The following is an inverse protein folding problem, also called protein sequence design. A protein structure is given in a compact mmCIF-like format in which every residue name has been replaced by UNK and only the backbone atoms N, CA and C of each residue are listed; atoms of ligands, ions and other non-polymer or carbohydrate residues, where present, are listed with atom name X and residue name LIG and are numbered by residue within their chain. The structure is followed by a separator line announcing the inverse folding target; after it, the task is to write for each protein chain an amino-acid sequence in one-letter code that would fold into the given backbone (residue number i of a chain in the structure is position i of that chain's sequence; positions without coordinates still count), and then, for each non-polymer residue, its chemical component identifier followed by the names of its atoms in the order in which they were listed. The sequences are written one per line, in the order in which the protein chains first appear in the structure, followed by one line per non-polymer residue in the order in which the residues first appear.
data_IF_976674448698
#
_entry.id   IF_976674448698
#
_cell.length_a   1.000
_cell.length_b   1.000
_cell.length_c   1.000
_cell.angle_alpha   90.00
_cell.angle_beta   90.00
_cell.angle_gamma   90.00
#
_symmetry.space_group_name_H-M   'P 1'
#
loop_
_entity.id
_entity.type
_entity.pdbx_description
1 polymer ?
#
# COMPACT_ATOMS: atom_id res chain seq x y z
N UNK A 1 -11.19 -1.76 -2.32
CA UNK A 1 -11.61 -0.53 -1.90
C UNK A 1 -10.28 -0.26 -0.73
N UNK A 2 -9.91 1.22 -0.88
CA UNK A 2 -8.51 1.28 -0.28
C UNK A 2 -9.14 1.35 1.19
N UNK A 3 -8.57 1.79 2.22
CA UNK A 3 -9.34 1.53 3.61
C UNK A 3 -8.78 2.87 4.03
N UNK A 4 -7.16 3.63 4.30
CA UNK A 4 -6.94 5.20 4.31
C UNK A 4 -5.82 5.81 3.12
N UNK A 5 -5.81 6.63 2.94
CA UNK A 5 -4.92 7.72 2.10
C UNK A 5 -4.33 8.55 3.07
N UNK A 6 -2.94 9.10 2.96
CA UNK A 6 -2.71 9.96 3.46
C UNK A 6 -1.43 10.68 2.97
N UNK A 7 -1.57 12.16 2.99
CA UNK A 7 -0.78 13.00 2.25
C UNK A 7 -0.22 13.71 2.64
N UNK A 8 1.28 13.56 2.33
CA UNK A 8 2.62 14.51 3.17
C UNK A 8 3.36 15.13 1.73
N UNK A 9 3.19 16.08 2.17
CA UNK A 9 3.98 17.33 1.10
C UNK A 9 2.94 16.92 -0.56
N UNK A 10 4.26 16.16 -1.41
CA UNK A 10 3.75 15.86 -2.46
C UNK A 10 2.98 13.92 -2.82
N UNK A 11 3.55 13.77 -2.08
CA UNK A 11 3.94 12.33 -1.68
C UNK A 11 2.17 12.24 -1.36
N UNK A 12 2.36 10.32 -0.84
CA UNK A 12 0.76 9.87 -0.53
C UNK A 12 1.28 8.20 -0.17
N UNK A 13 0.67 8.01 0.89
CA UNK A 13 0.65 6.85 1.71
C UNK A 13 -0.40 6.07 2.03
N UNK A 14 -0.88 4.85 1.22
CA UNK A 14 -1.64 4.38 1.09
C UNK A 14 -1.58 3.37 2.73
N UNK A 15 -2.88 3.18 3.46
CA UNK A 15 -2.56 2.22 4.43
C UNK A 15 -4.26 1.59 4.50
N UNK A 16 -3.34 -0.04 4.43
CA UNK A 16 -4.62 -0.82 4.98
C UNK A 16 -4.62 -1.44 6.62
N UNK A 17 -5.65 -1.78 7.30
CA UNK A 17 -5.66 -2.26 8.60
C UNK A 17 -6.12 -3.54 8.57
N UNK A 18 -4.82 -4.43 8.99
CA UNK A 18 -5.22 -5.82 9.64
C UNK A 18 -5.71 -5.94 11.12
N UNK A 19 -6.87 -6.83 11.22
CA UNK A 19 -7.36 -7.18 12.43
C UNK A 19 -6.90 -8.63 12.43
N UNK A 20 -5.98 -9.31 12.23
CA UNK A 20 -5.51 -10.38 12.68
C UNK A 20 -4.49 -10.06 13.56
N UNK A 21 -3.66 -11.13 14.21
CA UNK A 21 -2.04 -10.72 15.22
C UNK A 21 -1.01 -10.91 14.64
N UNK A 22 -0.64 -11.70 13.60
CA UNK A 22 0.26 -12.53 12.78
C UNK A 22 0.08 -11.53 11.45
N UNK A 23 0.89 -11.29 10.90
CA UNK A 23 1.60 -10.92 9.93
C UNK A 23 1.65 -11.41 8.38
N UNK A 24 0.70 -11.79 8.42
CA UNK A 24 -0.18 -13.06 7.38
C UNK A 24 -0.80 -12.26 6.24
N UNK A 25 -0.65 -10.88 5.76
CA UNK A 25 -1.03 -10.29 4.73
C UNK A 25 0.08 -10.35 3.81
N UNK A 26 -1.15 -10.56 2.71
CA UNK A 26 -0.47 -10.53 1.21
C UNK A 26 0.13 -9.30 0.48
N UNK A 27 1.70 -9.01 0.61
CA UNK A 27 1.29 -7.96 0.09
C UNK A 27 1.66 -7.40 -1.49
N UNK A 28 0.87 -8.26 -1.85
CA UNK A 28 0.34 -8.28 -3.30
C UNK A 28 -0.88 -7.30 -3.77
N UNK A 29 -1.62 -7.40 -2.68
CA UNK A 29 -2.92 -6.35 -1.97
C UNK A 29 -2.03 -5.04 -2.33
N UNK A 30 -0.99 -4.76 -1.48
CA UNK A 30 -0.48 -3.52 -1.38
C UNK A 30 0.00 -2.40 -2.58
N UNK A 31 0.74 -3.54 -3.40
CA UNK A 31 0.92 -3.26 -4.80
C UNK A 31 -0.17 -2.72 -5.60
N UNK A 32 -1.72 -3.63 -5.68
CA UNK A 32 -2.63 -3.16 -6.34
C UNK A 32 -2.81 -2.28 -6.11
N UNK A 33 -3.23 -1.66 -4.81
CA UNK A 33 -3.92 -0.14 -4.23
C UNK A 33 -2.66 0.74 -4.67
N UNK A 34 -1.44 0.80 -4.70
CA UNK A 34 -0.95 1.43 -4.81
C UNK A 34 -0.36 2.04 -6.69
N UNK A 35 -1.00 0.86 -7.51
CA UNK A 35 -0.66 1.06 -8.99
C UNK A 35 -2.22 2.02 -9.11
N UNK A 36 -3.46 1.33 -8.57
CA UNK A 36 -4.61 1.86 -8.92
C UNK A 36 -4.84 3.60 -8.04
N UNK A 37 -4.19 3.46 -7.16
CA UNK A 37 -3.97 5.11 -6.83
C UNK A 37 -3.27 6.30 -7.66
N UNK A 38 -2.05 5.43 -8.10
CA UNK A 38 -1.22 6.02 -8.79
C UNK A 38 -2.03 6.57 -10.15
N UNK A 39 -2.35 5.31 -11.22
CA UNK A 39 -2.85 5.95 -11.90
C UNK A 39 -4.28 6.66 -11.95
N UNK A 40 -5.07 6.19 -11.06
CA UNK A 40 -6.37 7.38 -10.73
C UNK A 40 -6.29 8.73 -10.58
N UNK A 41 -4.98 8.96 -10.24
CA UNK A 41 -4.46 10.35 -10.30
C UNK A 41 -3.44 11.20 -10.60
N UNK A 42 -3.15 10.26 -11.66
CA UNK A 42 -2.16 10.69 -12.22
C UNK A 42 -0.62 10.97 -12.30
N UNK A 43 -0.12 10.22 -11.21
CA UNK A 43 0.90 10.18 -10.38
C UNK A 43 2.01 9.00 -10.72
N UNK A 44 3.24 9.78 -10.17
CA UNK A 44 4.34 8.79 -10.87
C UNK A 44 3.99 7.67 -9.67
N UNK A 45 4.45 5.83 -9.78
CA UNK A 45 4.45 5.30 -8.66
C UNK A 45 5.35 5.34 -7.62
N UNK A 46 6.47 6.06 -8.22
CA UNK A 46 7.16 6.03 -6.44
C UNK A 46 6.50 7.40 -5.79
N UNK A 47 5.49 8.24 -6.13
CA UNK A 47 5.05 9.23 -4.95
C UNK A 47 3.92 8.58 -4.35
N UNK A 48 3.52 6.95 -4.51
CA UNK A 48 2.78 6.55 -3.51
C UNK A 48 3.36 5.13 -2.28
N UNK A 49 3.39 5.37 -1.32
CA UNK A 49 3.93 4.17 -0.52
C UNK A 49 2.78 3.56 -0.07
N UNK A 50 2.86 2.32 0.54
CA UNK A 50 1.78 1.59 1.15
C UNK A 50 2.22 0.70 2.26
N UNK A 51 1.35 0.76 2.74
CA UNK A 51 1.77 0.50 4.48
C UNK A 51 0.46 -0.66 5.23
N UNK A 52 0.84 -1.69 5.71
CA UNK A 52 0.12 -2.44 6.63
C UNK A 52 0.06 -1.85 7.98
N UNK A 53 -1.23 -1.82 8.59
CA UNK A 53 -1.25 -1.50 10.02
C UNK A 53 -1.83 -2.50 10.93
N UNK A 54 -1.78 -3.19 11.70
CA UNK A 54 -2.05 -4.73 12.82
C UNK A 54 -2.44 -3.94 14.08
N UNK A 55 -3.76 -3.60 13.98
CA UNK A 55 -4.65 -2.59 14.79
C UNK A 55 -4.28 -3.20 16.55
N UNK A 56 -4.33 -4.70 16.26
CA UNK A 56 -4.20 -4.96 17.74
C UNK A 56 -2.68 -5.23 18.69
N UNK A 57 -1.82 -4.78 17.62
CA UNK A 57 -0.60 -4.85 18.07
C UNK A 57 0.45 -3.04 18.16
N UNK A 58 -0.44 -2.43 17.09
CA UNK A 58 0.10 -1.16 16.67
C UNK A 58 1.28 -1.22 15.80
N UNK A 59 1.81 -2.66 15.44
CA UNK A 59 2.92 -2.77 14.45
C UNK A 59 2.14 -2.27 13.06
N UNK A 60 3.20 -1.66 12.22
CA UNK A 60 3.12 -1.42 10.88
C UNK A 60 4.44 -1.77 9.99
N UNK A 61 4.13 -2.41 9.03
CA UNK A 61 4.84 -3.28 7.93
C UNK A 61 4.94 -2.67 6.62
N UNK A 62 5.55 -2.14 6.15
CA UNK A 62 6.04 -1.56 5.20
C UNK A 62 6.76 -2.77 3.56
N UNK A 63 6.06 -3.33 3.24
CA UNK A 63 7.15 -4.24 2.54
C UNK A 63 7.87 -3.17 1.51
N UNK A 64 9.04 -4.16 1.25
CA UNK A 64 10.07 -3.23 0.42
C UNK A 64 9.55 -3.88 -0.90
N UNK A 65 10.15 -3.89 -1.90
CA UNK A 65 10.14 -4.01 -3.45
C UNK A 65 8.89 -4.63 -4.06
N UNK A 66 7.82 -3.82 -3.71
CA UNK A 66 6.17 -4.05 -4.50
C UNK A 66 5.85 -3.81 -5.74
N UNK A 67 5.51 -5.07 -6.22
CA UNK A 67 5.45 -4.64 -7.62
C UNK A 67 4.56 -3.93 -8.56
N UNK A 68 5.58 -3.46 -9.43
CA UNK A 68 4.83 -2.35 -10.74
C UNK A 68 3.87 -2.85 -11.46
N UNK A 69 3.05 -2.26 -12.29
CA UNK A 69 2.22 -2.94 -13.62
C UNK A 69 3.09 -3.62 -14.64
N UNK A 70 4.38 -4.03 -14.67
CA UNK A 70 4.85 -5.19 -15.89
C UNK A 70 4.84 -6.21 -14.80
N UNK A 71 5.55 -6.10 -13.47
CA UNK A 71 5.31 -7.18 -12.91
C UNK A 71 3.99 -7.66 -12.02
N UNK A 72 3.11 -7.25 -12.21
CA UNK A 72 1.80 -7.59 -11.83
C UNK A 72 0.88 -8.10 -12.98
N UNK A 73 1.26 -8.08 -14.05
CA UNK A 73 0.59 -8.43 -15.45
C UNK A 73 1.54 -10.05 -16.18
N UNK A 74 2.60 -10.40 -15.26
CA UNK A 74 2.75 -11.54 -15.57
C UNK A 74 2.54 -12.82 -14.93
#
# INVERSE_FOLDING_TARGET
RIDAVYRTGDTYEIVDWKTTRHRTADPLQLAVYRLAWAELHDLPLDAVTATFLYVRSGETVHPQDLPGRAELER
#
